data_IF_515555507263
#
_entry.id   IF_515555507263
#
_cell.length_a   1.000
_cell.length_b   1.000
_cell.length_c   1.000
_cell.angle_alpha   90.00
_cell.angle_beta   90.00
_cell.angle_gamma   90.00
#
_symmetry.space_group_name_H-M   'P 1'
#
loop_
_entity.id
_entity.type
_entity.pdbx_description
1 polymer ?
#
# COMPACT_ATOMS: atom_id res chain seq x y z
N UNK A 1 39.88 53.60 3.06
CA UNK A 1 40.36 53.31 4.29
C UNK A 1 38.91 52.20 4.62
N UNK A 2 39.32 51.30 3.87
CA UNK A 2 40.10 49.64 4.20
C UNK A 2 40.82 49.21 2.87
N UNK A 3 42.18 48.48 3.76
CA UNK A 3 43.26 48.07 2.65
C UNK A 3 42.84 47.42 1.93
N UNK A 4 42.20 46.91 1.20
CA UNK A 4 41.43 45.24 0.64
C UNK A 4 40.49 45.76 0.05
N UNK A 5 40.69 46.04 -1.64
CA UNK A 5 39.44 46.51 -2.74
C UNK A 5 38.29 45.40 -2.81
N UNK A 6 37.62 45.40 -1.79
CA UNK A 6 36.20 44.83 -1.41
C UNK A 6 35.48 46.07 -1.17
N UNK A 7 34.38 46.24 -2.58
CA UNK A 7 32.79 47.16 -2.16
C UNK A 7 32.53 46.85 -1.12
N UNK A 8 31.99 47.49 -0.60
CA UNK A 8 30.79 47.83 0.59
C UNK A 8 29.64 46.70 -0.30
N UNK A 9 29.03 47.12 -1.13
CA UNK A 9 28.24 45.68 -0.62
C UNK A 9 28.74 43.82 -1.33
N UNK A 10 29.91 43.91 -1.36
CA UNK A 10 30.67 42.62 -1.15
C UNK A 10 30.72 42.42 0.20
N UNK A 11 31.24 43.53 1.33
CA UNK A 11 31.15 43.39 2.42
C UNK A 11 29.77 43.09 3.12
N UNK A 12 28.69 43.41 3.01
CA UNK A 12 27.48 43.11 3.56
C UNK A 12 26.84 42.04 2.92
N UNK A 13 27.29 41.43 1.74
CA UNK A 13 26.46 40.03 1.20
C UNK A 13 27.55 39.13 2.01
N UNK A 14 28.91 39.26 2.01
CA UNK A 14 30.03 37.78 2.73
C UNK A 14 29.06 38.33 4.62
N UNK A 15 28.77 39.41 5.34
CA UNK A 15 28.33 39.45 6.32
C UNK A 15 27.13 38.51 6.27
N UNK A 16 25.76 39.00 5.19
CA UNK A 16 24.60 38.17 5.52
C UNK A 16 25.09 36.96 5.00
N UNK A 17 26.06 36.23 4.41
CA UNK A 17 26.44 34.64 4.16
C UNK A 17 26.66 34.13 5.22
N UNK A 18 27.49 34.88 6.27
CA UNK A 18 28.28 34.57 7.47
C UNK A 18 27.00 34.17 8.21
N UNK A 19 26.10 35.21 8.53
CA UNK A 19 25.30 35.04 8.94
C UNK A 19 23.83 34.35 9.05
N UNK A 20 23.50 33.55 7.46
CA UNK A 20 23.12 32.55 7.34
C UNK A 20 23.53 31.13 7.82
N UNK A 21 24.73 31.14 7.81
CA UNK A 21 25.48 29.67 7.74
C UNK A 21 25.76 29.71 9.07
N UNK A 22 25.46 31.06 10.08
CA UNK A 22 25.51 30.73 11.73
C UNK A 22 24.07 30.09 12.10
N UNK A 23 23.41 30.70 11.21
CA UNK A 23 21.87 29.95 11.76
C UNK A 23 21.34 28.50 10.92
N UNK A 24 22.22 28.17 9.77
CA UNK A 24 22.07 26.89 9.58
C UNK A 24 22.48 26.05 10.72
N UNK A 25 23.73 26.02 11.02
CA UNK A 25 25.11 25.55 12.26
C UNK A 25 24.10 25.44 13.37
N UNK A 26 23.14 26.62 14.01
CA UNK A 26 22.86 26.39 14.89
C UNK A 26 21.15 25.70 14.90
N UNK A 27 20.81 25.50 13.84
CA UNK A 27 19.67 24.73 13.57
C UNK A 27 20.17 23.18 13.17
N UNK A 28 20.84 23.04 12.97
CA UNK A 28 21.68 21.33 12.30
C UNK A 28 21.71 21.18 14.06
N UNK A 29 22.76 21.81 14.97
CA UNK A 29 22.71 21.60 16.38
C UNK A 29 21.15 21.22 17.45
N UNK A 30 20.62 21.62 17.48
CA UNK A 30 19.30 22.27 17.96
C UNK A 30 18.56 20.87 17.29
N UNK A 31 18.30 20.64 15.95
CA UNK A 31 17.61 19.00 15.79
C UNK A 31 18.63 18.12 16.06
N UNK A 32 20.03 17.83 15.70
CA UNK A 32 20.71 16.90 16.03
C UNK A 32 20.75 16.94 18.36
N UNK A 33 20.46 18.33 18.45
CA UNK A 33 19.69 17.47 20.23
C UNK A 33 18.80 17.32 20.32
N UNK A 34 17.62 17.61 19.50
CA UNK A 34 16.24 17.04 19.84
C UNK A 34 16.20 15.28 19.22
N UNK A 35 17.27 15.07 18.27
CA UNK A 35 17.62 13.40 18.21
C UNK A 35 18.33 12.97 19.36
N UNK A 36 18.63 13.22 20.29
CA UNK A 36 19.63 13.14 21.47
C UNK A 36 18.96 13.34 22.90
N UNK A 37 18.15 12.93 23.47
CA UNK A 37 17.67 12.84 24.32
C UNK A 37 18.67 12.95 25.30
N UNK A 38 19.63 13.70 26.57
CA UNK A 38 20.21 13.44 27.23
C UNK A 38 19.40 13.11 28.64
N UNK A 39 19.92 11.15 28.33
CA UNK A 39 19.52 11.14 29.62
C UNK A 39 21.31 10.90 30.06
N UNK A 40 20.97 11.38 31.29
CA UNK A 40 21.55 11.50 31.89
C UNK A 40 20.84 12.61 33.00
N UNK A 41 19.82 11.88 33.54
CA UNK A 41 19.20 11.74 34.73
C UNK A 41 20.23 11.24 36.32
N UNK A 42 21.01 12.11 36.64
CA UNK A 42 21.91 11.57 38.13
C UNK A 42 21.04 10.71 39.03
N UNK A 43 21.99 10.06 39.16
CA UNK A 43 22.04 8.37 39.92
C UNK A 43 21.58 8.62 41.36
N UNK A 44 21.21 9.69 41.79
CA UNK A 44 20.88 9.85 43.00
C UNK A 44 19.13 9.90 43.55
N UNK A 45 18.25 10.43 42.14
CA UNK A 45 17.43 10.25 42.47
C UNK A 45 16.10 9.66 41.76
N UNK A 46 17.09 8.15 41.85
CA UNK A 46 15.89 6.72 41.85
C UNK A 46 14.97 6.56 42.81
N UNK A 47 15.34 6.89 44.27
CA UNK A 47 14.77 6.65 45.42
C UNK A 47 12.96 7.11 45.63
N UNK A 48 12.83 8.61 45.09
CA UNK A 48 11.87 8.77 44.92
C UNK A 48 10.33 8.59 44.28
N UNK A 49 10.48 7.61 43.05
CA UNK A 49 9.19 6.77 42.15
C UNK A 49 8.72 5.73 43.00
N UNK A 50 9.33 4.87 43.41
CA UNK A 50 8.67 3.90 44.25
C UNK A 50 7.31 4.25 44.61
N UNK A 51 6.13 4.78 43.47
CA UNK A 51 4.87 4.29 43.70
C UNK A 51 4.67 2.97 43.86
N UNK A 52 3.91 2.69 45.04
CA UNK A 52 3.37 1.12 44.75
C UNK A 52 2.24 0.78 44.58
N UNK A 53 2.22 0.52 43.22
CA UNK A 53 1.12 -0.04 42.46
C UNK A 53 0.40 -1.01 42.98
N UNK A 54 -0.13 -0.69 43.49
CA UNK A 54 -1.28 -1.52 43.92
C UNK A 54 -2.72 -1.01 43.69
N UNK A 55 -2.81 -0.30 42.17
CA UNK A 55 -4.04 0.06 42.20
C UNK A 55 -4.08 -0.38 40.35
N UNK A 56 -5.07 -1.50 40.44
CA UNK A 56 -6.05 -1.65 39.36
C UNK A 56 -5.81 -0.94 38.14
N UNK A 57 -5.64 -1.49 36.73
CA UNK A 57 -5.95 -1.40 35.49
C UNK A 57 -6.00 -0.27 34.91
N UNK A 58 -4.90 0.49 34.29
CA UNK A 58 -4.58 1.52 33.61
C UNK A 58 -4.81 1.30 32.05
N UNK A 59 -6.09 1.39 31.88
CA UNK A 59 -6.42 2.28 30.48
C UNK A 59 -6.29 1.49 28.96
N UNK A 60 -6.56 0.65 28.85
CA UNK A 60 -6.35 0.48 26.93
C UNK A 60 -7.14 1.63 25.82
N UNK A 61 -7.69 2.82 26.35
CA UNK A 61 -8.24 3.60 25.67
C UNK A 61 -7.54 4.16 24.87
N UNK A 62 -5.63 4.40 25.33
CA UNK A 62 -5.26 5.05 24.49
C UNK A 62 -3.90 4.28 23.21
N UNK A 63 -4.75 3.38 22.54
CA UNK A 63 -4.17 2.28 22.21
C UNK A 63 -3.84 2.68 20.41
N UNK A 64 -4.74 4.17 20.10
CA UNK A 64 -4.69 4.79 18.65
C UNK A 64 -3.56 5.85 18.71
N UNK A 65 -2.77 6.33 19.64
CA UNK A 65 -1.87 6.92 20.03
C UNK A 65 -0.66 6.87 19.67
N UNK A 66 -0.52 5.58 19.75
CA UNK A 66 0.88 4.86 19.46
C UNK A 66 1.05 3.98 17.92
N UNK A 67 1.50 4.76 17.16
CA UNK A 67 2.25 4.08 15.59
C UNK A 67 3.13 3.14 16.34
N UNK A 68 2.90 1.43 16.69
CA UNK A 68 3.84 1.20 16.24
C UNK A 68 4.27 0.79 14.87
N UNK A 69 4.19 1.36 13.53
CA UNK A 69 4.74 1.10 12.65
C UNK A 69 5.91 1.82 12.52
N UNK A 70 5.99 3.23 13.19
CA UNK A 70 7.80 3.93 13.38
C UNK A 70 8.86 3.23 14.32
N UNK A 71 8.59 2.05 15.33
CA UNK A 71 9.23 1.24 15.91
C UNK A 71 9.77 -0.29 14.20
N UNK A 72 9.71 -0.19 13.68
CA UNK A 72 9.38 -1.29 12.74
C UNK A 72 10.31 -0.97 11.48
N UNK A 73 11.00 -2.37 11.59
CA UNK A 73 11.81 -1.98 9.96
C UNK A 73 11.85 -2.08 8.38
N UNK A 74 11.82 -0.75 7.90
CA UNK A 74 11.26 0.00 6.81
C UNK A 74 10.63 -1.03 5.71
N UNK A 75 11.36 -2.03 5.58
CA UNK A 75 11.45 -3.35 4.53
C UNK A 75 10.24 -3.79 4.88
N UNK A 76 9.61 -4.06 5.88
CA UNK A 76 8.16 -5.05 6.71
C UNK A 76 6.98 -4.19 6.66
N UNK A 77 7.18 -2.78 6.99
CA UNK A 77 6.14 -1.81 6.77
C UNK A 77 5.57 -1.93 5.53
N UNK A 78 6.03 -1.97 4.73
CA UNK A 78 4.87 -1.81 3.21
C UNK A 78 4.27 -2.43 3.13
N UNK A 79 4.39 -4.37 3.38
CA UNK A 79 3.68 -4.98 3.11
C UNK A 79 2.46 -5.50 4.10
N UNK A 80 2.61 -4.76 4.97
CA UNK A 80 1.19 -4.08 6.00
C UNK A 80 0.09 -2.93 5.79
N UNK A 81 0.51 -2.01 4.70
CA UNK A 81 -0.10 -0.99 4.07
C UNK A 81 -1.27 -1.82 3.24
N UNK A 82 -1.34 -3.02 2.75
CA UNK A 82 -2.34 -3.50 2.44
C UNK A 82 -3.15 -4.68 3.13
N UNK A 83 -2.58 -4.66 4.45
CA UNK A 83 -3.82 -5.50 5.77
C UNK A 83 -4.37 -4.63 6.40
N UNK A 84 -5.76 -4.93 6.13
CA UNK A 84 -7.10 -3.98 6.97
C UNK A 84 -7.54 -5.02 7.94
N UNK A 85 -7.56 -5.34 9.11
CA UNK A 85 -8.28 -6.17 10.10
C UNK A 85 -9.22 -5.56 9.88
N UNK A 86 -10.85 -6.66 9.49
CA UNK A 86 -11.99 -6.31 9.15
C UNK A 86 -12.79 -6.79 10.93
N UNK A 87 -13.24 -5.38 11.32
CA UNK A 87 -13.93 -5.97 12.52
C UNK A 87 -15.20 -6.74 12.46
N UNK A 88 -15.79 -7.87 12.83
CA UNK A 88 -16.85 -8.49 12.87
C UNK A 88 -17.89 -7.51 12.91
N UNK A 89 -18.79 -7.41 11.67
CA UNK A 89 -19.59 -7.03 12.03
C UNK A 89 -20.94 -7.47 13.07
N UNK A 90 -20.73 -7.18 13.98
CA UNK A 90 -21.65 -8.16 15.55
C UNK A 90 -22.81 -7.01 15.63
N UNK A 91 -24.05 -7.61 14.69
CA UNK A 91 -25.20 -6.67 15.59
C UNK A 91 -25.34 -7.08 16.78
N UNK A 92 -26.01 -5.85 17.52
CA UNK A 92 -25.78 -5.88 18.67
C UNK A 92 -27.37 -6.73 19.46
N UNK A 93 -26.69 -7.43 19.91
CA UNK A 93 -27.89 -8.46 20.02
C UNK A 93 -28.33 -7.67 21.40
N UNK A 94 -29.26 -7.47 21.93
CA UNK A 94 -29.91 -7.21 23.21
C UNK A 94 -29.79 -7.78 24.37
N UNK A 95 -28.52 -7.46 24.83
CA UNK A 95 -28.30 -8.31 26.56
C UNK A 95 -29.18 -7.64 27.38
N UNK A 96 -30.38 -7.78 27.22
CA UNK A 96 -31.13 -7.88 28.40
C UNK A 96 -31.36 -8.96 29.13
N UNK A 97 -30.43 -8.99 29.87
CA UNK A 97 -30.73 -9.76 31.43
C UNK A 97 -30.84 -9.27 32.59
N UNK A 98 -32.25 -9.35 32.80
CA UNK A 98 -32.58 -8.78 33.72
C UNK A 98 -31.26 -8.79 35.00
N UNK A 99 -31.05 -8.07 35.82
CA UNK A 99 -30.14 -8.19 37.12
C UNK A 99 -31.08 -9.22 38.31
N UNK A 100 -30.08 -10.25 38.58
CA UNK A 100 -31.13 -11.24 39.76
C UNK A 100 -31.11 -10.02 40.88
N UNK A 101 -32.09 -10.00 41.44
CA UNK A 101 -31.81 -9.70 43.45
C UNK A 101 -31.16 -9.87 43.53
N UNK A 102 -30.08 -9.03 44.80
CA UNK A 102 -29.08 -9.22 45.04
C UNK A 102 -29.05 -10.29 46.27
N UNK A 103 -29.88 -10.69 46.97
CA UNK A 103 -30.80 -11.62 48.34
C UNK A 103 -30.11 -13.13 48.08
N UNK A 104 -29.91 -13.80 47.13
CA UNK A 104 -29.14 -15.11 46.56
C UNK A 104 -28.31 -15.44 45.17
N UNK A 105 -27.29 -14.38 44.91
CA UNK A 105 -26.39 -14.86 43.72
C UNK A 105 -25.42 -15.66 44.37
N UNK A 106 -25.85 -16.78 43.98
CA UNK A 106 -23.97 -17.66 43.71
C UNK A 106 -23.15 -16.61 43.44
N UNK A 107 -21.92 -16.16 43.59
CA UNK A 107 -21.10 -15.34 42.94
C UNK A 107 -20.00 -16.19 42.42
N UNK A 108 -19.62 -17.49 42.74
CA UNK A 108 -19.48 -18.61 42.33
C UNK A 108 -19.93 -18.97 40.12
N UNK A 109 -21.23 -19.18 41.14
CA UNK A 109 -21.97 -19.41 39.77
C UNK A 109 -22.10 -17.62 38.41
N UNK A 110 -22.60 -17.07 38.62
CA UNK A 110 -22.73 -16.01 38.10
C UNK A 110 -20.79 -15.68 37.48
N UNK A 111 -19.50 -15.51 38.18
CA UNK A 111 -18.23 -15.87 37.48
C UNK A 111 -17.93 -16.81 36.39
N UNK A 112 -18.35 -17.83 36.93
CA UNK A 112 -17.87 -19.24 35.72
C UNK A 112 -19.41 -18.72 34.34
N UNK A 113 -20.26 -18.32 34.33
CA UNK A 113 -21.39 -17.76 34.02
C UNK A 113 -21.05 -16.50 32.82
N UNK A 114 -20.13 -15.47 33.30
CA UNK A 114 -19.62 -14.05 32.39
C UNK A 114 -18.47 -14.71 31.95
N UNK A 115 -17.42 -15.24 32.66
CA UNK A 115 -15.97 -16.14 32.28
C UNK A 115 -16.90 -16.56 30.57
N UNK A 116 -17.95 -17.64 30.94
CA UNK A 116 -18.45 -18.35 29.59
C UNK A 116 -18.04 -17.55 28.69
N UNK A 117 -19.06 -16.52 28.93
CA UNK A 117 -19.85 -15.56 28.02
C UNK A 117 -19.03 -14.96 27.44
N UNK A 118 -17.55 -14.43 28.12
CA UNK A 118 -16.60 -13.68 27.75
C UNK A 118 -15.46 -14.62 26.65
N UNK A 119 -15.42 -15.66 27.33
CA UNK A 119 -14.77 -16.65 26.54
C UNK A 119 -15.18 -17.06 25.07
N UNK A 120 -16.68 -16.99 24.76
CA UNK A 120 -17.51 -16.82 23.00
C UNK A 120 -17.44 -15.80 22.75
N UNK A 121 -17.12 -15.01 23.22
CA UNK A 121 -17.05 -13.65 22.29
C UNK A 121 -16.50 -13.84 20.88
N UNK A 122 -17.11 -13.17 20.04
CA UNK A 122 -16.64 -13.54 18.57
C UNK A 122 -16.18 -12.00 18.27
N UNK A 123 -16.56 -11.04 18.77
CA UNK A 123 -15.36 -9.53 18.79
C UNK A 123 -14.43 -9.59 19.44
N UNK A 124 -13.75 -10.13 20.01
CA UNK A 124 -12.25 -10.26 20.50
C UNK A 124 -11.44 -10.79 18.91
N UNK A 125 -10.64 -9.91 19.52
CA UNK A 125 -9.36 -10.43 18.72
C UNK A 125 -9.07 -12.32 18.41
N UNK A 126 -8.38 -12.46 17.63
CA UNK A 126 -7.83 -12.16 16.38
C UNK A 126 -9.02 -11.95 15.43
N UNK A 127 -9.27 -10.40 14.66
CA UNK A 127 -9.58 -10.09 13.72
C UNK A 127 -9.48 -10.59 12.16
N UNK A 128 -9.67 -11.27 11.48
CA UNK A 128 -10.20 -11.28 9.94
C UNK A 128 -9.44 -10.24 9.60
N UNK A 129 -8.22 -11.09 8.07
CA UNK A 129 -7.22 -9.14 7.69
C UNK A 129 -7.64 -9.58 6.24
N UNK A 130 -7.83 -8.40 5.73
CA UNK A 130 -8.07 -8.41 4.05
C UNK A 130 -6.53 -7.67 3.48
N UNK A 131 -6.14 -8.72 2.34
CA UNK A 131 -5.27 -8.06 2.24
C UNK A 131 -5.43 -7.73 0.46
N UNK A 132 -5.34 -6.42 0.33
CA UNK A 132 -5.49 -6.22 -1.38
C UNK A 132 -4.62 -6.59 -2.08
N UNK A 133 -4.61 -6.81 -3.11
CA UNK A 133 -3.67 -7.33 -4.58
C UNK A 133 -3.94 -6.10 -5.11
N UNK A 134 -2.60 -5.81 -6.33
CA UNK A 134 -2.96 -4.70 -7.11
C UNK A 134 -2.20 -4.58 -7.82
N UNK A 135 -1.45 -5.94 -8.57
CA UNK A 135 -0.62 -5.93 -9.08
C UNK A 135 -0.99 -6.47 -10.49
N UNK A 136 -1.16 -5.31 -11.60
CA UNK A 136 -1.61 -5.71 -12.63
C UNK A 136 -0.60 -5.88 -14.14
N UNK A 137 0.89 -6.56 -13.99
CA UNK A 137 1.99 -7.33 -14.14
C UNK A 137 2.71 -6.73 -14.83
N UNK A 138 3.25 -6.95 -15.77
CA UNK A 138 4.22 -5.97 -16.98
C UNK A 138 4.16 -5.99 -18.17
N UNK A 139 4.08 -4.49 -18.57
CA UNK A 139 3.02 -4.44 -20.17
C UNK A 139 4.13 -4.82 -21.11
N UNK A 140 4.25 -6.09 -20.95
CA UNK A 140 5.39 -7.19 -21.86
C UNK A 140 4.13 -7.22 -23.24
N UNK A 141 4.88 -6.77 -24.76
CA UNK A 141 4.38 -6.83 -26.02
C UNK A 141 4.37 -8.04 -25.36
N UNK A 142 2.64 -8.61 -26.28
CA UNK A 142 2.13 -9.75 -26.59
C UNK A 142 3.22 -10.09 -28.09
N UNK A 143 3.56 -11.06 -27.82
CA UNK A 143 4.23 -11.73 -28.61
C UNK A 143 3.77 -11.92 -30.38
N UNK A 144 4.42 -12.09 -31.11
CA UNK A 144 3.99 -12.01 -32.40
C UNK A 144 2.72 -13.53 -32.86
N UNK A 145 1.96 -12.46 -33.20
CA UNK A 145 0.41 -12.90 -33.55
C UNK A 145 0.60 -13.57 -35.30
N UNK A 146 0.01 -14.76 -35.08
CA UNK A 146 -0.07 -15.11 -36.51
C UNK A 146 -1.13 -14.02 -37.37
N UNK A 147 -0.57 -14.07 -38.60
CA UNK A 147 -1.25 -13.02 -39.59
C UNK A 147 -2.78 -14.25 -39.90
N UNK A 148 -3.96 -13.27 -40.23
CA UNK A 148 -4.95 -13.63 -40.51
C UNK A 148 -4.88 -14.03 -42.18
N UNK A 149 -3.93 -14.06 -43.14
CA UNK A 149 -4.29 -13.70 -44.31
C UNK A 149 -3.39 -15.52 -44.42
N UNK A 150 -3.04 -16.45 -43.75
CA UNK A 150 -2.17 -17.28 -43.80
C UNK A 150 -2.97 -18.78 -43.86
N UNK A 151 -4.29 -18.42 -43.67
CA UNK A 151 -5.26 -19.37 -43.97
C UNK A 151 -6.02 -18.97 -45.26
N UNK A 152 -5.71 -17.90 -46.05
CA UNK A 152 -6.10 -18.47 -47.46
C UNK A 152 -5.86 -18.15 -48.47
N UNK A 153 -4.32 -18.35 -48.67
CA UNK A 153 -3.59 -18.24 -49.57
C UNK A 153 -3.16 -19.83 -50.48
N UNK A 154 -4.87 -20.74 -50.22
CA UNK A 154 -5.23 -21.47 -50.72
C UNK A 154 -5.72 -21.52 -51.93
N UNK A 155 -5.63 -20.53 -52.36
CA UNK A 155 -6.60 -19.98 -53.66
C UNK A 155 -5.54 -20.63 -54.86
N UNK A 156 -6.34 -21.89 -55.24
CA UNK A 156 -5.92 -22.21 -56.86
C UNK A 156 -6.62 -21.73 -57.56
N UNK A 157 -4.98 -20.82 -58.62
CA UNK A 157 -5.39 -19.70 -59.30
C UNK A 157 -6.11 -20.32 -60.32
N UNK A 158 -7.59 -20.34 -60.64
CA UNK A 158 -8.31 -21.24 -61.18
C UNK A 158 -9.10 -19.57 -61.58
N UNK A 159 -8.86 -19.07 -63.08
CA UNK A 159 -9.64 -18.22 -63.49
C UNK A 159 -10.74 -18.04 -64.85
N UNK A 160 -10.92 -19.52 -64.96
CA UNK A 160 -12.08 -19.93 -66.28
C UNK A 160 -13.42 -19.29 -65.69
N UNK A 161 -13.75 -19.21 -64.89
CA UNK A 161 -14.59 -17.73 -64.56
C UNK A 161 -15.05 -16.26 -65.67
N UNK A 162 -13.92 -16.41 -66.15
CA UNK A 162 -13.48 -15.08 -66.12
C UNK A 162 -13.73 -15.00 -67.98
N UNK A 163 -14.13 -15.96 -68.57
CA UNK A 163 -15.05 -15.96 -69.52
C UNK A 163 -16.62 -16.01 -69.72
N UNK A 164 -17.30 -15.90 -68.61
CA UNK A 164 -18.64 -15.77 -68.33
C UNK A 164 -19.18 -14.46 -68.08
N UNK A 165 -17.70 -13.30 -68.02
CA UNK A 165 -18.08 -12.00 -66.84
C UNK A 165 -18.29 -10.74 -68.14
N UNK A 166 -18.54 -11.75 -69.71
CA UNK A 166 -18.89 -10.78 -70.58
C UNK A 166 -17.93 -10.08 -71.44
N UNK A 167 -17.94 -9.16 -72.38
CA UNK A 167 -17.10 -9.03 -73.28
C UNK A 167 -16.02 -7.94 -73.23
N UNK A 168 -16.25 -6.95 -71.77
CA UNK A 168 -15.24 -6.48 -71.34
C UNK A 168 -14.62 -7.08 -70.61
N UNK A 169 -14.39 -8.30 -70.30
CA UNK A 169 -13.36 -9.11 -69.38
C UNK A 169 -12.95 -10.69 -70.54
N UNK A 170 -12.85 -10.27 -71.51
CA UNK A 170 -12.32 -11.68 -72.68
C UNK A 170 -11.05 -11.33 -73.03
N UNK A 171 -10.54 -10.17 -72.77
CA UNK A 171 -8.58 -9.97 -72.78
C UNK A 171 -8.14 -10.47 -71.70
N UNK A 172 -8.81 -10.00 -70.48
CA UNK A 172 -8.69 -11.26 -69.16
C UNK A 172 -8.63 -12.50 -69.40
N UNK A 173 -10.28 -13.34 -69.62
CA UNK A 173 -10.07 -14.54 -69.69
C UNK A 173 -9.24 -15.31 -70.84
N UNK A 174 -8.94 -14.33 -71.95
CA UNK A 174 -7.97 -15.27 -73.00
C UNK A 174 -6.74 -15.13 -72.78
N UNK A 175 -6.13 -14.32 -71.34
CA UNK A 175 -4.77 -14.06 -70.71
C UNK A 175 -4.36 -15.26 -69.70
N UNK A 176 -5.75 -15.06 -69.18
CA UNK A 176 -5.98 -16.28 -67.90
C UNK A 176 -6.49 -17.37 -67.78
N UNK A 177 -7.23 -17.73 -68.48
CA UNK A 177 -8.23 -18.91 -68.93
C UNK A 177 -7.56 -20.05 -69.60
N UNK A 178 -7.57 -21.40 -68.78
CA UNK A 178 -6.57 -22.34 -69.47
C UNK A 178 -6.64 -22.76 -70.72
N UNK A 179 -5.28 -22.46 -71.46
CA UNK A 179 -5.05 -23.06 -72.71
C UNK A 179 -4.93 -24.38 -72.73
N UNK A 180 -5.55 -25.27 -72.77
CA UNK A 180 -6.24 -26.71 -73.19
C UNK A 180 -6.40 -26.19 -74.83
N UNK A 181 -5.38 -26.11 -75.55
CA UNK A 181 -5.45 -26.82 -76.54
C UNK A 181 -3.70 -26.20 -77.58
N UNK A 182 -2.88 -27.28 -77.04
CA UNK A 182 -2.09 -28.02 -78.26
C UNK A 182 -1.29 -29.20 -77.32
N UNK A 183 -2.41 -30.23 -77.65
CA UNK A 183 -1.62 -31.35 -77.33
C UNK A 183 -2.41 -32.80 -77.71
N UNK A 184 -3.01 -32.77 -78.82
CA UNK A 184 -2.97 -33.68 -80.10
C UNK A 184 -3.50 -33.20 -81.34
#
# INVERSE_FOLDING_TARGET
LSSAGLSTGALIAILLCVVILLAIVVLFITLRRSKKEPLIISEEDVRENVVTYDDEGGGEEDTEAFDITALRNPSAAEELKFRRDVRPEVKPVPRHHPSPSLDSIDVQEFIKQRLAEADLDPSVPPYDSLQTYAYEGYRSEAGSISSLDSATTHSDQDYNYLGDWGPEFKKLAELYGEIESERT
#
